data_IF_378955829077
#
_entry.id   IF_378955829077
#
_cell.length_a   1.000
_cell.length_b   1.000
_cell.length_c   1.000
_cell.angle_alpha   90.00
_cell.angle_beta   90.00
_cell.angle_gamma   90.00
#
_symmetry.space_group_name_H-M   'P 1'
#
loop_
_entity.id
_entity.type
_entity.pdbx_description
1 polymer ?
#
# COMPACT_ATOMS: atom_id res chain seq x y z
N UNK A 1 5.90 34.37 8.26
CA UNK A 1 6.02 33.15 8.22
C UNK A 1 6.85 32.63 9.90
N UNK A 2 6.53 32.13 10.79
CA UNK A 2 7.31 31.48 11.80
C UNK A 2 7.94 30.39 11.08
N UNK A 3 9.24 29.64 11.27
CA UNK A 3 9.90 28.84 10.47
C UNK A 3 9.80 27.75 11.55
N UNK A 4 8.97 26.97 11.98
CA UNK A 4 8.93 26.27 12.86
C UNK A 4 9.86 24.88 12.86
N UNK A 5 11.66 24.47 13.56
CA UNK A 5 12.10 24.00 13.44
C UNK A 5 11.75 22.84 14.34
N UNK A 6 11.43 21.85 13.53
CA UNK A 6 11.34 20.36 14.01
C UNK A 6 12.89 19.78 14.13
N UNK A 7 12.49 19.25 15.80
CA UNK A 7 13.16 18.47 15.93
C UNK A 7 13.26 16.94 15.43
N UNK A 8 14.63 16.11 15.34
CA UNK A 8 14.79 15.08 14.90
C UNK A 8 13.61 13.86 15.23
N UNK A 9 12.92 13.25 16.53
CA UNK A 9 11.91 12.73 16.37
C UNK A 9 10.75 13.32 16.31
N UNK A 10 10.54 14.97 15.83
CA UNK A 10 8.91 14.92 15.53
C UNK A 10 9.37 14.71 14.01
N UNK A 11 10.47 15.24 12.98
CA UNK A 11 10.60 14.47 11.59
C UNK A 11 10.26 13.15 11.66
N UNK A 12 10.98 12.12 12.32
CA UNK A 12 10.56 10.82 12.13
C UNK A 12 9.30 10.77 12.20
N UNK A 13 8.45 10.91 13.15
CA UNK A 13 7.03 10.81 13.56
C UNK A 13 6.21 11.42 12.08
N UNK A 14 6.78 12.31 11.72
CA UNK A 14 5.73 13.04 10.40
C UNK A 14 5.95 12.38 9.34
N UNK A 15 7.06 11.34 9.11
CA UNK A 15 7.80 10.95 8.11
C UNK A 15 7.02 9.48 8.29
N UNK A 16 6.63 8.68 9.56
CA UNK A 16 6.31 7.68 9.74
C UNK A 16 4.75 7.50 9.50
N UNK A 17 3.85 8.92 10.08
CA UNK A 17 2.70 9.50 9.59
C UNK A 17 2.36 9.35 8.38
N UNK A 18 3.20 10.11 7.85
CA UNK A 18 3.11 9.77 6.70
C UNK A 18 2.69 8.42 5.70
N UNK A 19 4.18 8.00 5.64
CA UNK A 19 4.29 6.36 5.37
C UNK A 19 2.78 5.92 5.49
N UNK A 20 2.53 5.28 6.90
CA UNK A 20 1.23 5.09 7.36
C UNK A 20 -0.68 5.51 6.71
N UNK A 21 -0.41 6.59 6.44
CA UNK A 21 -1.26 7.58 5.61
C UNK A 21 -1.33 7.08 4.32
N UNK A 22 -0.57 6.80 3.67
CA UNK A 22 -0.21 6.38 2.36
C UNK A 22 -0.95 4.78 2.57
N UNK A 23 0.03 4.05 3.04
CA UNK A 23 -0.85 2.39 3.35
C UNK A 23 -2.02 2.43 3.45
N UNK A 24 -2.75 3.19 4.48
CA UNK A 24 -3.97 3.03 4.44
C UNK A 24 -5.05 3.82 3.52
N UNK A 25 -4.62 4.60 2.55
CA UNK A 25 -5.51 4.82 1.69
C UNK A 25 -5.18 3.97 0.23
N UNK A 26 -4.30 3.09 0.61
CA UNK A 26 -4.19 1.78 -0.66
C UNK A 26 -5.09 0.90 -0.44
N UNK A 27 -5.01 0.43 1.24
CA UNK A 27 -5.85 -0.45 1.57
C UNK A 27 -7.40 -0.08 1.29
N UNK A 28 -7.77 1.08 1.80
CA UNK A 28 -9.32 1.44 1.79
C UNK A 28 -10.01 1.28 0.08
N UNK A 29 -9.00 1.43 -0.96
CA UNK A 29 -9.14 1.35 -2.45
C UNK A 29 -9.33 0.13 -2.34
N UNK A 30 -8.25 -1.09 -2.26
CA UNK A 30 -8.89 -2.75 -1.92
C UNK A 30 -9.90 -3.09 -1.57
N UNK A 31 -10.32 -2.58 -0.24
CA UNK A 31 -11.49 -2.74 0.56
C UNK A 31 -13.00 -2.13 -0.43
N UNK A 32 -13.14 -1.12 -1.04
CA UNK A 32 -13.94 -0.12 -1.52
C UNK A 32 -14.01 -1.31 -3.39
N UNK A 33 -13.25 -1.59 -3.55
CA UNK A 33 -13.18 -1.97 -4.58
C UNK A 33 -14.03 -3.59 -4.42
N UNK A 34 -13.37 -4.48 -3.72
CA UNK A 34 -14.46 -5.33 -3.08
C UNK A 34 -15.85 -5.35 -2.48
N UNK A 35 -16.21 -4.30 -1.82
CA UNK A 35 -17.44 -4.06 -0.80
C UNK A 35 -18.47 -3.64 -2.58
N UNK A 36 -17.97 -2.87 -3.56
CA UNK A 36 -18.84 -2.35 -4.36
C UNK A 36 -18.67 -3.73 -5.55
N UNK A 37 -17.46 -4.35 -5.53
CA UNK A 37 -18.05 -5.46 -6.89
C UNK A 37 -17.23 -5.06 -8.18
N UNK A 38 -16.05 -4.21 -7.80
CA UNK A 38 -15.65 -3.59 -8.87
C UNK A 38 -13.68 -4.10 -9.04
N UNK A 39 -13.22 -3.69 -10.26
CA UNK A 39 -11.87 -4.65 -10.46
C UNK A 39 -11.13 -2.89 -9.81
N UNK A 40 -10.43 -3.65 -9.12
CA UNK A 40 -9.63 -2.39 -8.56
C UNK A 40 -8.59 -2.04 -9.37
N UNK A 41 -8.45 -0.52 -9.52
CA UNK A 41 -7.63 0.34 -10.19
C UNK A 41 -6.99 1.36 -9.49
N UNK A 42 -5.83 1.05 -10.00
CA UNK A 42 -5.05 2.66 -9.00
C UNK A 42 -4.58 3.12 -10.00
N UNK A 43 -4.30 4.60 -9.96
CA UNK A 43 -3.77 5.30 -11.36
C UNK A 43 -3.92 5.11 -12.63
N UNK A 44 -5.64 4.75 -12.92
CA UNK A 44 -5.83 3.97 -13.69
C UNK A 44 -5.89 2.65 -14.50
N UNK A 45 -4.54 1.92 -13.72
CA UNK A 45 -4.16 0.92 -14.39
C UNK A 45 -4.89 -0.59 -13.10
N UNK A 46 -4.77 -1.30 -14.13
CA UNK A 46 -5.56 -2.58 -13.53
C UNK A 46 -4.79 -3.38 -12.81
N UNK A 47 -4.87 -3.48 -11.35
CA UNK A 47 -4.31 -4.57 -10.67
C UNK A 47 -5.00 -5.97 -9.96
N UNK A 48 -4.54 -6.95 -9.99
CA UNK A 48 -5.14 -8.53 -9.52
C UNK A 48 -4.49 -8.62 -8.27
N UNK A 49 -5.16 -8.94 -6.95
CA UNK A 49 -4.87 -9.35 -5.84
C UNK A 49 -4.59 -10.91 -5.48
N UNK A 50 -3.10 -11.13 -5.58
CA UNK A 50 -3.01 -12.41 -5.34
C UNK A 50 -3.59 -13.23 -3.79
N UNK A 51 -3.64 -13.93 -4.08
CA UNK A 51 -3.72 -14.96 -2.95
C UNK A 51 -2.85 -15.09 -2.25
N UNK A 52 -3.05 -15.82 -1.15
CA UNK A 52 -1.52 -16.52 -0.40
C UNK A 52 -1.19 -17.67 -1.09
N UNK A 53 -1.99 -18.40 -2.22
CA UNK A 53 -1.68 -19.55 -2.75
C UNK A 53 -1.21 -19.30 -4.00
N UNK A 54 -1.63 -18.30 -5.00
CA UNK A 54 -0.83 -18.31 -5.94
C UNK A 54 0.40 -17.30 -5.29
N UNK A 55 0.69 -16.59 -4.71
CA UNK A 55 1.91 -16.07 -4.12
C UNK A 55 3.07 -17.12 -3.83
N UNK A 56 2.90 -18.25 -3.21
CA UNK A 56 3.51 -19.63 -2.85
C UNK A 56 3.62 -19.97 -4.15
N UNK A 57 3.04 -20.38 -5.14
CA UNK A 57 3.16 -20.89 -6.15
C UNK A 57 4.14 -20.08 -7.03
N UNK A 58 3.78 -18.98 -7.06
CA UNK A 58 4.91 -17.67 -8.01
C UNK A 58 5.89 -17.80 -7.23
N UNK A 59 6.47 -17.82 -6.39
CA UNK A 59 7.24 -17.82 -5.20
C UNK A 59 8.32 -19.59 -6.01
N UNK A 60 7.74 -20.42 -5.34
CA UNK A 60 8.48 -22.01 -5.81
C UNK A 60 8.64 -21.85 -7.28
N UNK A 61 7.30 -21.14 -8.52
CA UNK A 61 8.04 -21.62 -9.65
C UNK A 61 9.27 -20.61 -10.17
N UNK A 62 9.26 -19.65 -9.17
CA UNK A 62 10.56 -18.91 -9.34
C UNK A 62 12.36 -19.52 -8.81
N UNK A 63 11.88 -20.30 -7.80
CA UNK A 63 13.60 -21.03 -7.11
C UNK A 63 13.81 -22.67 -7.82
N UNK A 64 12.38 -23.31 -8.76
CA UNK A 64 12.03 -24.46 -9.01
C UNK A 64 12.48 -24.51 -10.71
N UNK A 65 12.66 -23.40 -11.41
CA UNK A 65 12.85 -23.06 -12.39
C UNK A 65 14.52 -22.12 -12.91
#
# INVERSE_FOLDING_TARGET
MEVEILNSEQKADIFCLGVITGINLYQQKVIAAQQHNKALRINGELYYVQSARERLQDMMDKICR
#
